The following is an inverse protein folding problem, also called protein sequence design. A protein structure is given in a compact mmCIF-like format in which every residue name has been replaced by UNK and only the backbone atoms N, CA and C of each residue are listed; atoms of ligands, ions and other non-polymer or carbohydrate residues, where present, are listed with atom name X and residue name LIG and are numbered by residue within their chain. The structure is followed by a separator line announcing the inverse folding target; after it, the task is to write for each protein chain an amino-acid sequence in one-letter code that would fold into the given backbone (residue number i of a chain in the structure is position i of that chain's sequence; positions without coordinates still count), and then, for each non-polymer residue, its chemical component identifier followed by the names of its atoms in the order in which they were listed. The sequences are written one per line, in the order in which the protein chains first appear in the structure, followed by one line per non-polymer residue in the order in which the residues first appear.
data_IF_222875390560
#
_entry.id   IF_222875390560
#
_cell.length_a   1.000
_cell.length_b   1.000
_cell.length_c   1.000
_cell.angle_alpha   90.00
_cell.angle_beta   90.00
_cell.angle_gamma   90.00
#
_symmetry.space_group_name_H-M   'P 1'
#
loop_
_entity.id
_entity.type
_entity.pdbx_description
1 polymer ?
#
# COMPACT_ATOMS: atom_id res chain seq x y z
N UNK A 1 -19.81 -5.03 -20.33
CA UNK A 1 -19.92 -5.50 -18.86
C UNK A 1 -20.52 -4.35 -18.23
N UNK A 2 -21.35 -4.55 -17.65
CA UNK A 2 -22.43 -3.53 -16.53
C UNK A 2 -21.36 -3.05 -15.08
N UNK A 3 -20.42 -1.77 -15.21
CA UNK A 3 -19.75 -1.58 -14.12
C UNK A 3 -20.81 -1.55 -12.62
N UNK A 4 -20.57 -2.20 -11.91
CA UNK A 4 -20.78 -1.87 -10.77
C UNK A 4 -20.92 -0.69 -10.11
N UNK A 5 -21.74 0.14 -9.16
CA UNK A 5 -21.90 1.52 -8.80
C UNK A 5 -20.81 1.85 -7.49
N UNK A 6 -20.13 0.77 -7.15
CA UNK A 6 -18.41 1.13 -6.71
C UNK A 6 -17.43 1.41 -7.12
N UNK A 7 -17.76 0.54 -8.69
CA UNK A 7 -16.48 0.08 -9.49
C UNK A 7 -15.78 1.73 -9.81
N UNK A 8 -14.97 1.84 -9.62
CA UNK A 8 -14.26 3.31 -10.12
C UNK A 8 -13.42 2.44 -10.96
N UNK A 9 -13.44 3.26 -12.54
CA UNK A 9 -12.20 2.96 -13.46
C UNK A 9 -11.24 3.90 -13.05
N UNK A 10 -9.89 3.52 -13.26
CA UNK A 10 -8.91 4.14 -13.27
C UNK A 10 -7.83 3.85 -14.19
N UNK A 11 -7.01 4.74 -14.66
CA UNK A 11 -6.02 4.41 -16.09
C UNK A 11 -4.99 3.40 -15.51
N UNK A 12 -4.19 3.00 -16.23
CA UNK A 12 -2.81 2.11 -15.67
C UNK A 12 -2.30 3.06 -15.66
N UNK A 13 -1.09 2.82 -14.69
CA UNK A 13 0.09 3.92 -14.51
C UNK A 13 1.28 3.58 -15.81
N UNK A 14 0.92 2.40 -16.55
CA UNK A 14 2.07 2.43 -17.92
C UNK A 14 1.45 2.68 -19.00
N UNK A 15 0.16 2.73 -19.04
CA UNK A 15 -0.52 2.98 -20.36
C UNK A 15 -1.76 3.65 -20.10
N UNK A 16 -1.75 5.39 -20.60
CA UNK A 16 -3.33 5.75 -20.07
C UNK A 16 -4.27 5.39 -20.83
N UNK A 17 -4.24 4.23 -22.24
CA UNK A 17 -5.62 3.89 -22.83
C UNK A 17 -5.52 2.99 -21.71
N UNK A 18 -5.40 2.01 -20.76
CA UNK A 18 -5.92 0.86 -20.50
C UNK A 18 -6.50 1.71 -19.22
N UNK A 19 -7.96 1.51 -19.10
CA UNK A 19 -8.94 1.87 -18.06
C UNK A 19 -9.29 0.37 -17.31
N UNK A 20 -8.91 0.40 -16.04
CA UNK A 20 -9.05 -1.22 -15.48
C UNK A 20 -9.97 -1.04 -14.16
N UNK A 21 -11.09 -1.43 -14.01
CA UNK A 21 -11.32 -1.26 -12.39
C UNK A 21 -10.42 -1.02 -11.02
N UNK A 22 -10.64 -0.55 -10.51
CA UNK A 22 -9.62 0.17 -8.87
C UNK A 22 -9.59 -1.76 -8.86
N UNK A 23 -10.07 -2.27 -8.70
CA UNK A 23 -10.13 -4.03 -7.96
C UNK A 23 -8.74 -4.82 -8.24
N UNK A 24 -8.86 -4.34 -9.55
CA UNK A 24 -8.04 -5.10 -10.97
C UNK A 24 -6.46 -4.51 -11.03
N UNK A 25 -6.54 -3.08 -10.69
CA UNK A 25 -5.56 -2.80 -10.71
C UNK A 25 -4.35 -3.53 -10.85
N UNK A 26 -4.05 -4.08 -9.47
CA UNK A 26 -2.85 -4.67 -8.98
C UNK A 26 -2.79 -5.72 -9.77
N UNK A 27 -3.57 -6.35 -9.98
CA UNK A 27 -3.02 -7.37 -11.36
C UNK A 27 -2.91 -7.42 -12.58
N UNK A 28 -3.59 -6.17 -12.79
CA UNK A 28 -3.25 -5.62 -14.06
C UNK A 28 -1.76 -5.45 -14.25
N UNK A 29 -1.13 -4.60 -13.46
CA UNK A 29 0.00 -3.57 -13.30
C UNK A 29 1.09 -4.63 -13.55
N UNK A 30 0.98 -5.85 -12.78
CA UNK A 30 1.82 -7.05 -12.66
C UNK A 30 1.98 -7.69 -14.09
N UNK A 31 1.02 -7.99 -15.48
CA UNK A 31 1.07 -8.24 -16.30
C UNK A 31 1.30 -7.31 -16.94
N UNK A 32 1.08 -5.70 -16.67
CA UNK A 32 0.81 -4.80 -17.86
C UNK A 32 2.76 -4.63 -17.61
N UNK A 33 3.08 -4.84 -16.46
CA UNK A 33 5.21 -4.44 -16.49
C UNK A 33 5.88 -5.66 -17.24
N UNK A 34 5.11 -6.66 -17.61
CA UNK A 34 6.17 -7.52 -18.08
C UNK A 34 6.05 -6.97 -19.82
N UNK A 35 4.80 -6.76 -20.26
CA UNK A 35 4.66 -5.87 -21.47
C UNK A 35 5.70 -4.74 -21.67
N UNK A 36 5.93 -4.35 -20.75
CA UNK A 36 6.26 -3.01 -20.47
C UNK A 36 8.04 -2.96 -20.10
N UNK A 37 9.15 -3.81 -20.39
CA UNK A 37 9.89 -3.44 -19.50
C UNK A 37 10.83 -2.50 -19.49
N UNK A 38 10.88 -1.83 -20.64
CA UNK A 38 11.99 -0.60 -20.34
C UNK A 38 11.27 0.91 -19.36
N UNK A 39 10.19 0.45 -18.40
CA UNK A 39 9.73 1.93 -17.19
C UNK A 39 10.62 1.17 -16.12
N UNK A 40 11.13 2.54 -15.62
CA UNK A 40 11.47 2.20 -14.40
C UNK A 40 10.45 2.62 -13.43
N UNK A 41 10.45 1.97 -11.84
CA UNK A 41 10.28 2.02 -10.62
C UNK A 41 10.49 2.66 -9.79
N UNK A 42 9.58 3.46 -9.05
CA UNK A 42 10.17 4.63 -7.73
C UNK A 42 10.40 3.22 -6.68
N UNK A 43 11.46 3.58 -6.17
CA UNK A 43 12.04 2.75 -4.79
C UNK A 43 10.90 2.70 -3.73
N UNK A 44 9.89 4.18 -3.61
CA UNK A 44 9.08 4.34 -2.37
C UNK A 44 8.40 3.18 -2.44
N UNK A 45 7.29 3.27 -4.18
CA UNK A 45 6.21 3.03 -4.29
C UNK A 45 6.28 2.41 -5.61
N UNK A 46 6.06 1.02 -5.98
CA UNK A 46 6.32 0.15 -7.02
C UNK A 46 4.99 0.27 -8.13
N UNK A 47 4.12 1.08 -7.49
CA UNK A 47 3.18 1.43 -8.26
C UNK A 47 3.48 2.75 -9.32
N UNK A 48 4.48 3.33 -8.76
CA UNK A 48 4.51 4.70 -9.35
C UNK A 48 5.97 3.93 -10.57
N UNK A 49 5.47 4.19 -11.61
CA UNK A 49 6.58 3.75 -13.32
C UNK A 49 6.52 5.15 -13.81
N UNK A 50 7.97 5.01 -14.50
CA UNK A 50 8.05 6.06 -15.08
C UNK A 50 8.59 5.39 -16.64
N UNK A 51 8.63 6.20 -17.80
CA UNK A 51 9.05 6.02 -19.21
C UNK A 51 10.40 5.57 -19.46
N UNK A 52 11.20 7.43 -18.25
CA UNK A 52 12.75 7.56 -18.27
C UNK A 52 13.32 7.52 -17.50
N UNK A 53 14.66 7.37 -16.55
CA UNK A 53 14.82 7.27 -15.69
C UNK A 53 14.88 8.84 -15.09
N UNK A 54 14.91 9.96 -16.05
CA UNK A 54 14.94 11.55 -15.90
C UNK A 54 13.68 11.45 -14.93
N UNK A 55 12.55 11.01 -15.62
CA UNK A 55 11.04 11.51 -14.91
C UNK A 55 11.35 10.92 -13.42
N UNK A 56 11.61 9.54 -13.83
CA UNK A 56 11.67 9.01 -12.55
C UNK A 56 12.96 9.65 -11.38
N UNK A 57 14.08 10.37 -11.70
CA UNK A 57 15.07 11.61 -10.69
C UNK A 57 14.01 12.51 -10.22
N UNK A 58 13.20 13.01 -11.37
CA UNK A 58 12.36 14.26 -10.70
C UNK A 58 11.39 14.05 -9.89
N UNK A 59 10.73 12.81 -10.37
CA UNK A 59 9.77 12.36 -9.36
C UNK A 59 10.04 11.90 -7.99
N UNK A 60 11.50 11.21 -7.77
CA UNK A 60 12.16 11.21 -6.09
C UNK A 60 12.14 12.14 -5.66
N UNK A 61 12.37 13.43 -5.83
CA UNK A 61 12.72 14.71 -5.43
C UNK A 61 11.04 15.01 -4.79
N UNK A 62 10.37 15.03 -5.38
CA UNK A 62 8.37 15.37 -4.99
C UNK A 62 7.43 13.90 -4.58
N UNK A 63 8.35 12.48 -4.42
CA UNK A 63 7.44 11.70 -4.40
C UNK A 63 6.86 11.69 -3.08
N UNK A 64 5.23 11.69 -3.08
CA UNK A 64 4.84 11.55 -1.60
C UNK A 64 4.95 10.59 -0.39
N UNK A 65 4.98 9.54 -1.31
CA UNK A 65 5.04 8.10 -0.90
C UNK A 65 6.70 8.04 -0.19
N UNK A 66 7.86 9.46 -0.16
CA UNK A 66 8.32 9.09 0.51
C UNK A 66 8.77 9.13 1.99
N UNK A 67 7.82 9.87 2.30
CA UNK A 67 7.44 9.85 4.10
C UNK A 67 6.89 8.50 4.56
N UNK A 68 6.19 7.80 3.85
CA UNK A 68 5.67 6.33 4.49
C UNK A 68 6.62 5.39 4.25
N UNK A 69 7.47 5.44 3.11
CA UNK A 69 8.94 4.10 3.75
C UNK A 69 10.08 4.60 4.84
N UNK A 70 9.63 5.56 5.25
CA UNK A 70 11.04 6.63 6.09
C UNK A 70 9.80 6.48 7.07
N UNK A 71 8.84 6.48 7.68
CA UNK A 71 8.39 7.12 8.51
C UNK A 71 8.74 7.86 10.40
N UNK A 72 10.29 6.79 10.84
CA UNK A 72 10.98 7.59 11.69
C UNK A 72 11.37 9.07 11.27
N UNK A 73 12.16 9.16 10.09
CA UNK A 73 12.27 10.35 9.53
C UNK A 73 11.30 11.43 9.58
N UNK A 74 10.56 11.32 9.82
CA UNK A 74 9.09 12.37 9.73
C UNK A 74 8.18 12.19 10.80
N UNK A 75 8.60 11.29 11.85
CA UNK A 75 7.75 11.09 13.31
C UNK A 75 7.95 12.19 13.78
N UNK A 76 7.01 13.53 13.70
CA UNK A 76 7.05 14.39 14.47
C UNK A 76 6.75 13.76 15.85
N UNK A 77 7.62 14.21 17.09
CA UNK A 77 7.39 13.56 18.38
C UNK A 77 6.14 13.49 19.10
N UNK A 78 5.30 12.25 18.63
CA UNK A 78 3.93 12.03 19.22
C UNK A 78 4.58 11.44 20.70
N UNK A 79 4.40 12.83 21.57
CA UNK A 79 4.49 11.93 23.08
C UNK A 79 3.62 10.93 23.27
N UNK A 80 4.61 10.17 23.36
CA UNK A 80 3.92 8.40 23.37
C UNK A 80 3.85 8.29 25.22
N UNK A 81 2.82 8.78 25.10
CA UNK A 81 1.86 8.78 26.81
C UNK A 81 0.41 8.39 26.38
N UNK A 82 0.39 8.41 25.28
CA UNK A 82 -1.34 7.58 25.46
C UNK A 82 -1.07 6.36 25.37
N UNK A 83 -1.06 5.56 26.27
CA UNK A 83 -0.93 4.10 26.74
C UNK A 83 -2.69 3.77 25.95
N UNK A 84 -3.01 2.70 25.46
CA UNK A 84 -4.07 2.60 25.26
C UNK A 84 -4.88 1.96 26.20
N UNK A 85 -6.04 2.93 26.99
CA UNK A 85 -6.89 2.38 28.06
C UNK A 85 -7.46 1.46 28.44
N UNK A 86 -6.73 0.28 28.58
CA UNK A 86 -7.48 -1.35 28.62
C UNK A 86 -8.57 -1.22 29.14
N UNK A 87 -9.27 -1.78 27.82
CA UNK A 87 -10.80 -1.93 27.92
C UNK A 87 -10.97 -2.78 28.47
N UNK A 88 -11.75 -3.00 29.73
CA UNK A 88 -11.73 -4.36 31.11
C UNK A 88 -13.05 -4.89 29.68
N UNK A 89 -12.57 -5.43 29.02
CA UNK A 89 -13.38 -6.12 28.17
C UNK A 89 -13.69 -7.73 28.84
N UNK A 90 -15.36 -7.72 29.38
CA UNK A 90 -15.71 -8.82 30.11
C UNK A 90 -15.35 -9.67 29.48
N UNK A 91 -14.96 -10.84 30.44
CA UNK A 91 -14.26 -12.11 29.91
C UNK A 91 -15.48 -12.97 29.70
N UNK A 92 -15.15 -12.91 28.20
CA UNK A 92 -16.21 -13.77 27.42
C UNK A 92 -15.20 -15.20 27.40
N UNK A 93 -16.59 -16.28 28.70
CA UNK A 93 -15.83 -16.98 29.30
C UNK A 93 -15.25 -18.36 28.18
N UNK A 94 -14.02 -18.67 28.15
CA UNK A 94 -13.27 -19.96 27.98
C UNK A 94 -11.89 -19.32 27.78
N UNK A 95 -11.09 -19.18 28.80
CA UNK A 95 -10.32 -19.29 29.06
C UNK A 95 -9.44 -20.61 29.14
N UNK A 96 -9.12 -21.10 27.88
CA UNK A 96 -8.56 -22.27 27.31
C UNK A 96 -7.00 -22.31 28.02
N UNK A 97 -6.99 -23.44 29.07
CA UNK A 97 -5.48 -22.78 29.80
C UNK A 97 -4.51 -24.13 29.03
N UNK A 98 -3.44 -23.27 28.22
CA UNK A 98 -2.51 -24.16 27.43
C UNK A 98 -1.59 -24.42 28.50
N UNK A 99 -1.39 -23.96 29.51
CA UNK A 99 0.15 -24.49 30.83
C UNK A 99 -0.68 -26.22 31.42
N UNK A 100 -1.79 -26.49 30.95
CA UNK A 100 -2.67 -27.19 31.31
C UNK A 100 -2.04 -29.03 31.12
N UNK A 101 -1.55 -28.58 29.46
CA UNK A 101 -1.45 -29.94 28.98
C UNK A 101 -0.49 -30.48 29.18
N UNK A 102 0.75 -29.67 29.81
CA UNK A 102 2.39 -29.99 30.13
C UNK A 102 2.39 -30.39 31.58
N UNK A 103 1.85 -30.94 32.02
CA UNK A 103 1.70 -31.21 33.73
C UNK A 103 1.52 -33.08 33.51
#
# INVERSE_FOLDING_TARGET
MLLKPHQKLVACPFDPQHMITQDRLQRHVLKCMNNYPSHVKCPYNVLHCFLSRKELEEHIRHCPDKMLSQPWRYQQQKTINEVPVHIDIAKCGNEEDWEAEYR
#
